data_IF_419894521511
#
_entry.id   IF_419894521511
#
_cell.length_a   1.000
_cell.length_b   1.000
_cell.length_c   1.000
_cell.angle_alpha   90.00
_cell.angle_beta   90.00
_cell.angle_gamma   90.00
#
_symmetry.space_group_name_H-M   'P 1'
#
loop_
_entity.id
_entity.type
_entity.pdbx_description
1 polymer ?
#
# COMPACT_ATOMS: atom_id res chain seq x y z
N UNK A 1 8.11 21.82 -19.80
CA UNK A 1 9.06 20.72 -18.74
C UNK A 1 9.24 19.68 -19.16
N UNK A 2 10.31 18.89 -19.52
CA UNK A 2 10.07 17.09 -19.46
C UNK A 2 9.83 16.59 -18.46
N UNK A 3 8.77 15.91 -18.10
CA UNK A 3 8.40 15.03 -17.06
C UNK A 3 8.82 14.26 -17.11
N UNK A 4 9.75 13.63 -17.72
CA UNK A 4 10.68 12.41 -17.70
C UNK A 4 11.98 12.64 -16.67
N UNK A 5 12.33 14.03 -16.24
CA UNK A 5 13.10 14.16 -15.73
C UNK A 5 12.94 13.98 -14.10
N UNK A 6 11.54 14.22 -13.65
CA UNK A 6 10.97 14.27 -12.03
C UNK A 6 10.18 13.16 -11.52
N UNK A 7 10.50 11.50 -12.67
CA UNK A 7 9.94 10.22 -12.50
C UNK A 7 11.09 9.29 -11.72
N UNK A 8 11.70 9.31 -11.89
CA UNK A 8 13.41 8.71 -10.96
C UNK A 8 12.86 9.48 -9.59
N UNK A 9 13.07 10.71 -9.35
CA UNK A 9 13.37 11.41 -8.03
C UNK A 9 11.78 11.15 -7.59
N UNK A 10 10.43 11.15 -7.69
CA UNK A 10 9.16 10.51 -7.49
C UNK A 10 8.99 9.43 -6.80
N UNK A 11 9.50 8.16 -8.18
CA UNK A 11 9.32 6.87 -7.44
C UNK A 11 10.40 6.66 -6.03
N UNK A 12 11.86 7.55 -5.94
CA UNK A 12 12.59 7.54 -4.48
C UNK A 12 11.53 7.62 -3.58
N UNK A 13 11.38 9.48 -3.77
CA UNK A 13 10.72 10.11 -2.67
C UNK A 13 9.18 9.37 -1.92
N UNK A 14 9.05 7.93 -3.08
CA UNK A 14 7.58 7.49 -2.65
C UNK A 14 8.09 5.97 -1.81
N UNK A 15 9.80 5.46 -2.16
CA UNK A 15 9.83 4.48 -1.91
C UNK A 15 10.50 4.41 -0.42
N UNK A 16 10.78 6.05 0.07
CA UNK A 16 11.21 6.44 1.06
C UNK A 16 10.07 6.91 2.12
N UNK A 17 8.85 7.60 1.69
CA UNK A 17 7.88 7.67 2.16
C UNK A 17 7.03 6.53 2.76
N UNK A 18 7.03 5.32 1.99
CA UNK A 18 6.32 3.98 2.22
C UNK A 18 7.37 3.38 3.74
N UNK A 19 8.65 3.32 3.14
CA UNK A 19 9.50 3.05 4.55
C UNK A 19 9.11 3.57 5.83
N UNK A 20 8.98 5.14 5.83
CA UNK A 20 8.86 5.75 6.68
C UNK A 20 7.32 5.14 7.39
N UNK A 21 6.71 5.26 6.73
CA UNK A 21 5.03 4.43 6.87
C UNK A 21 5.11 3.34 7.68
N UNK A 22 5.79 2.51 7.28
CA UNK A 22 6.31 0.93 7.34
C UNK A 22 6.55 1.05 9.39
N UNK A 23 7.89 1.61 9.15
CA UNK A 23 8.58 1.74 10.43
C UNK A 23 7.78 2.25 11.51
N UNK A 24 6.79 3.36 11.15
CA UNK A 24 6.20 3.72 12.34
C UNK A 24 4.94 3.30 12.36
N UNK A 25 4.23 2.89 11.69
CA UNK A 25 3.20 1.95 11.71
C UNK A 25 3.39 0.40 12.70
N UNK A 26 4.76 -0.26 11.95
CA UNK A 26 5.25 -1.63 12.77
C UNK A 26 5.44 -1.35 14.03
N UNK A 27 5.78 -0.09 14.56
CA UNK A 27 6.33 0.54 16.03
C UNK A 27 4.96 1.15 16.62
N UNK A 28 3.74 1.21 16.34
CA UNK A 28 2.60 0.92 16.53
C UNK A 28 2.28 0.02 17.25
N UNK A 29 2.30 -0.82 15.87
CA UNK A 29 1.84 -2.35 15.90
C UNK A 29 2.14 -2.76 17.37
N UNK A 30 3.52 -2.55 18.00
CA UNK A 30 4.04 -3.23 18.95
C UNK A 30 3.56 -2.38 20.21
N UNK A 31 3.15 -1.43 19.94
CA UNK A 31 2.80 -0.67 21.22
C UNK A 31 1.90 -0.58 21.90
N UNK A 32 1.69 -0.78 23.14
CA UNK A 32 0.65 -2.00 24.07
C UNK A 32 -0.93 -0.98 24.14
N UNK A 33 -1.61 -1.91 23.91
CA UNK A 33 -3.12 -1.69 24.06
C UNK A 33 -3.53 -1.42 25.85
N UNK A 34 -4.32 -0.47 26.13
CA UNK A 34 -4.52 -1.05 27.90
C UNK A 34 -4.17 0.03 28.35
N UNK A 35 -4.55 0.06 29.92
CA UNK A 35 -4.30 1.16 31.10
C UNK A 35 -2.82 1.38 31.33
N UNK A 36 -1.76 0.71 30.96
CA UNK A 36 -0.37 0.64 30.69
C UNK A 36 0.27 1.88 29.63
N UNK A 37 -1.02 2.30 28.58
CA UNK A 37 -0.66 2.77 27.26
C UNK A 37 0.26 4.02 27.82
N UNK A 38 -0.33 5.03 28.30
CA UNK A 38 0.17 5.75 28.54
C UNK A 38 1.44 6.29 28.97
N UNK A 39 2.20 5.34 29.08
CA UNK A 39 3.58 5.18 29.76
C UNK A 39 4.52 4.86 28.75
N UNK A 40 4.18 4.52 27.68
CA UNK A 40 4.75 4.14 26.69
C UNK A 40 5.22 5.08 25.46
N UNK A 41 6.44 4.91 25.56
CA UNK A 41 7.57 6.20 25.23
C UNK A 41 8.49 4.94 23.61
N UNK A 42 8.56 5.71 22.55
CA UNK A 42 9.53 5.33 21.59
C UNK A 42 10.20 6.75 21.27
N UNK A 43 11.68 6.49 21.48
CA UNK A 43 12.20 7.98 20.89
C UNK A 43 12.12 8.91 21.80
N UNK A 44 11.25 8.54 22.82
CA UNK A 44 10.74 10.32 23.64
C UNK A 44 9.55 10.51 23.69
N UNK A 45 9.23 9.69 22.21
CA UNK A 45 7.75 10.20 21.48
C UNK A 45 6.52 9.47 22.15
N UNK A 46 5.58 9.89 22.73
CA UNK A 46 4.03 9.41 23.20
C UNK A 46 3.88 8.29 22.03
N UNK A 47 2.67 8.09 22.13
CA UNK A 47 2.03 7.30 21.13
C UNK A 47 1.27 7.60 20.59
N UNK A 48 0.61 8.82 21.29
CA UNK A 48 -0.31 9.91 20.30
C UNK A 48 0.66 10.65 19.54
N UNK A 49 1.62 10.95 19.83
CA UNK A 49 2.98 12.08 19.02
C UNK A 49 3.13 10.96 17.87
N UNK A 50 3.53 9.98 17.66
CA UNK A 50 4.12 8.98 16.57
C UNK A 50 2.55 8.68 15.72
N UNK A 51 1.30 8.19 16.36
CA UNK A 51 0.32 7.93 15.74
C UNK A 51 0.02 9.10 14.28
N UNK A 52 0.37 10.54 15.54
CA UNK A 52 0.00 12.07 14.49
C UNK A 52 1.02 12.11 13.36
N UNK A 53 1.95 12.01 13.92
CA UNK A 53 3.55 11.47 12.77
C UNK A 53 3.24 10.52 11.58
N UNK A 54 2.62 9.23 11.81
CA UNK A 54 2.54 8.57 11.39
C UNK A 54 1.01 8.66 10.21
N UNK A 55 0.06 9.35 10.78
CA UNK A 55 -1.14 10.17 9.95
C UNK A 55 -0.94 11.01 8.92
N UNK A 56 0.05 11.98 9.46
CA UNK A 56 0.83 12.62 8.18
C UNK A 56 1.55 12.03 7.60
N UNK A 57 2.71 11.85 7.67
CA UNK A 57 2.77 10.71 6.50
C UNK A 57 2.04 9.66 5.93
N UNK A 58 1.29 8.91 6.08
CA UNK A 58 0.21 8.45 5.49
C UNK A 58 -0.54 9.43 4.10
N UNK A 59 -1.01 10.49 4.76
CA UNK A 59 -1.60 11.13 4.06
C UNK A 59 -0.56 12.11 2.89
N UNK A 60 0.76 12.50 3.25
CA UNK A 60 1.82 12.26 2.26
C UNK A 60 1.93 11.62 1.18
N UNK A 61 2.06 10.17 1.72
CA UNK A 61 2.28 8.88 0.60
C UNK A 61 1.09 8.85 -0.09
N UNK A 62 0.04 8.76 0.21
CA UNK A 62 -1.07 9.36 -0.52
C UNK A 62 -1.27 10.04 -1.85
N UNK A 63 -0.73 11.58 -1.27
CA UNK A 63 -0.67 12.40 -2.40
C UNK A 63 0.18 11.73 -3.25
N UNK A 64 1.76 11.67 -2.94
CA UNK A 64 2.80 10.92 -3.56
C UNK A 64 2.34 9.88 -4.51
N UNK A 65 1.83 9.07 -4.39
CA UNK A 65 1.44 8.07 -5.05
C UNK A 65 0.19 8.41 -6.09
N UNK A 66 -0.80 9.53 -5.74
CA UNK A 66 -1.35 10.17 -6.93
C UNK A 66 -0.24 11.33 -7.92
N UNK A 67 0.28 11.41 -7.46
CA UNK A 67 1.18 12.33 -8.36
C UNK A 67 2.25 11.32 -9.12
N UNK A 68 2.89 10.40 -8.48
CA UNK A 68 3.84 9.09 -9.03
C UNK A 68 2.80 8.59 -10.21
N UNK A 69 1.44 8.00 -10.01
CA UNK A 69 0.11 7.74 -11.09
C UNK A 69 -0.27 8.58 -12.04
N UNK A 70 0.01 9.72 -11.46
CA UNK A 70 -0.07 10.92 -13.21
C UNK A 70 0.95 10.83 -13.80
N UNK A 71 2.02 11.13 -13.27
CA UNK A 71 3.10 11.12 -14.44
C UNK A 71 3.68 9.51 -14.85
N UNK A 72 2.85 8.32 -14.65
CA UNK A 72 3.46 7.17 -15.39
C UNK A 72 1.80 6.91 -15.98
N UNK A 73 0.74 7.58 -15.75
CA UNK A 73 -0.70 6.87 -16.41
C UNK A 73 0.10 6.78 -18.01
N UNK A 74 0.63 7.51 -18.96
CA UNK A 74 0.81 6.71 -20.40
C UNK A 74 1.48 5.59 -20.09
N UNK A 75 2.86 5.21 -19.90
CA UNK A 75 2.97 3.85 -19.70
C UNK A 75 2.56 3.02 -19.39
N UNK A 76 1.72 3.33 -18.13
CA UNK A 76 0.50 1.98 -17.18
C UNK A 76 -0.84 1.59 -18.95
N UNK A 77 -0.70 2.63 -19.41
CA UNK A 77 -1.91 2.77 -20.78
C UNK A 77 -1.36 1.89 -21.56
N UNK A 78 -0.16 2.14 -21.79
CA UNK A 78 -0.06 1.37 -23.14
C UNK A 78 0.56 -0.11 -22.64
N UNK A 79 1.22 -0.02 -21.29
CA UNK A 79 1.31 -1.66 -20.59
C UNK A 79 -0.06 -2.56 -20.55
N UNK A 80 -0.88 -2.06 -19.97
CA UNK A 80 -2.48 -2.43 -20.15
C UNK A 80 -2.50 -2.65 -21.08
N UNK A 81 -2.55 -2.02 -22.54
CA UNK A 81 -2.97 -2.06 -24.05
C UNK A 81 -1.99 -3.68 -24.30
N UNK A 82 -0.51 -3.47 -23.93
CA UNK A 82 -0.08 -4.80 -24.61
C UNK A 82 -0.60 -5.99 -24.05
N UNK A 83 -0.77 -6.01 -22.58
CA UNK A 83 -1.63 -7.34 -22.17
C UNK A 83 -2.74 -8.13 -22.27
N UNK A 84 -3.61 -6.93 -22.53
CA UNK A 84 -4.87 -7.18 -23.02
C UNK A 84 -5.02 -8.74 -23.70
N UNK A 85 -4.08 -8.91 -24.34
CA UNK A 85 -4.71 -10.10 -25.33
C UNK A 85 -3.87 -11.60 -24.44
N UNK A 86 -2.65 -11.28 -23.48
CA UNK A 86 -1.73 -12.63 -22.81
C UNK A 86 -2.30 -13.01 -21.89
N UNK A 87 -3.20 -11.84 -20.67
CA UNK A 87 -3.71 -12.48 -19.55
C UNK A 87 -5.06 -13.30 -20.23
N UNK A 88 -5.44 -13.16 -20.58
CA UNK A 88 -6.91 -14.16 -21.46
C UNK A 88 -6.42 -15.81 -21.67
N UNK A 89 -5.60 -16.19 -21.83
CA UNK A 89 -5.39 -17.41 -22.42
C UNK A 89 -4.72 -18.36 -21.33
N UNK A 90 -4.52 -17.79 -20.00
CA UNK A 90 -3.95 -18.96 -19.18
C UNK A 90 -5.28 -19.53 -18.22
N UNK A 91 -5.64 -20.64 -18.65
CA UNK A 91 -7.13 -21.29 -17.81
C UNK A 91 -6.28 -22.01 -16.81
N UNK A 92 -5.21 -21.87 -16.45
CA UNK A 92 -5.07 -21.71 -14.64
C UNK A 92 -5.65 -20.56 -13.49
N UNK A 93 -5.39 -19.57 -13.64
CA UNK A 93 -6.10 -18.50 -13.15
C UNK A 93 -7.51 -18.44 -12.89
N UNK A 94 -8.09 -18.86 -14.12
CA UNK A 94 -9.56 -19.25 -13.90
C UNK A 94 -9.72 -20.32 -13.10
N UNK A 95 -9.31 -21.54 -12.85
CA UNK A 95 -9.25 -22.89 -12.48
C UNK A 95 -9.22 -22.08 -10.50
N UNK A 96 -7.68 -21.45 -10.50
CA UNK A 96 -7.46 -21.28 -8.62
C UNK A 96 -8.59 -20.29 -8.48
N UNK A 97 -8.71 -19.65 -9.65
CA UNK A 97 -10.22 -18.27 -8.46
C UNK A 97 -11.51 -19.22 -8.34
N UNK A 98 -11.78 -19.90 -9.49
CA UNK A 98 -12.91 -21.16 -9.40
C UNK A 98 -13.16 -21.70 -7.98
N UNK A 99 -11.80 -22.56 -7.87
CA UNK A 99 -11.64 -23.26 -6.74
C UNK A 99 -11.79 -22.23 -5.11
N UNK A 100 -11.09 -21.64 -4.94
CA UNK A 100 -11.71 -20.17 -3.65
C UNK A 100 -12.76 -19.66 -4.09
N UNK A 101 -13.68 -19.54 -4.83
CA UNK A 101 -15.17 -19.35 -4.84
C UNK A 101 -16.03 -20.22 -4.23
N UNK A 102 -15.81 -21.75 -4.72
CA UNK A 102 -16.61 -22.98 -4.97
C UNK A 102 -16.30 -23.03 -2.94
N UNK A 103 -15.16 -22.81 -2.95
CA UNK A 103 -14.60 -22.93 -0.93
C UNK A 103 -15.10 -22.24 -0.26
N UNK A 104 -15.61 -20.72 -0.69
CA UNK A 104 -15.61 -19.32 0.03
C UNK A 104 -17.24 -19.82 0.06
N UNK A 105 -18.37 -20.13 -1.22
CA UNK A 105 -19.44 -20.37 -0.93
C UNK A 105 -20.04 -21.86 -0.37
N UNK A 106 -19.08 -22.18 -0.07
CA UNK A 106 -19.32 -23.81 0.47
C UNK A 106 -19.15 -23.89 2.42
N UNK A 107 -18.43 -22.57 2.40
CA UNK A 107 -18.14 -22.36 3.77
C UNK A 107 -19.34 -21.57 4.25
N UNK A 108 -20.04 -20.73 3.53
CA UNK A 108 -21.02 -19.76 4.03
C UNK A 108 -22.21 -20.14 3.96
N UNK A 109 -22.69 -21.72 3.50
CA UNK A 109 -24.15 -21.54 3.16
C UNK A 109 -24.29 -22.82 4.33
N UNK A 110 -23.85 -22.77 5.52
CA UNK A 110 -23.57 -23.65 7.10
C UNK A 110 -24.17 -23.12 7.93
N UNK A 111 -24.18 -21.96 7.96
CA UNK A 111 -24.48 -20.86 9.14
C UNK A 111 -25.48 -20.02 9.16
#
# INVERSE_FOLDING_TARGET
MNANRFRPYTAVTMMLALMMIAVTGFVLFLAPHGPGSGYWQWLGLTKHELKDIHLYLAFLAVVLMLFHGYLNLKPMSLYLKGKRGRLWHHPLLWAGGGVVVVIWLALNIGS
#
